data_IF_063673916848
#
_entry.id   IF_063673916848
#
_cell.length_a   1.000
_cell.length_b   1.000
_cell.length_c   1.000
_cell.angle_alpha   90.00
_cell.angle_beta   90.00
_cell.angle_gamma   90.00
#
_symmetry.space_group_name_H-M   'P 1'
#
loop_
_entity.id
_entity.type
_entity.pdbx_description
1 polymer ?
#
# COMPACT_ATOMS: atom_id res chain seq x y z
N UNK A 1 9.33 22.22 17.65
CA UNK A 1 9.15 20.76 17.49
C UNK A 1 8.28 20.45 16.25
N UNK A 2 9.32 19.94 15.22
CA UNK A 2 8.01 19.74 13.92
C UNK A 2 6.95 18.47 14.67
N UNK A 3 6.00 18.86 13.93
CA UNK A 3 5.15 17.64 14.32
C UNK A 3 4.51 17.17 12.97
N UNK A 4 3.58 15.97 13.06
CA UNK A 4 3.05 15.05 11.97
C UNK A 4 2.31 15.67 10.92
N UNK A 5 1.35 17.10 11.51
CA UNK A 5 0.65 17.67 10.47
C UNK A 5 1.54 18.62 9.99
N UNK A 6 2.87 19.22 10.39
CA UNK A 6 3.72 20.17 9.77
C UNK A 6 4.65 19.01 8.38
N UNK A 7 4.78 17.65 8.63
CA UNK A 7 5.36 17.18 7.57
C UNK A 7 4.68 16.87 6.65
N UNK A 8 3.17 16.63 6.95
CA UNK A 8 1.65 16.27 5.84
C UNK A 8 1.57 18.00 5.60
N UNK A 9 1.98 19.01 6.05
CA UNK A 9 1.81 20.53 5.07
C UNK A 9 3.40 20.16 4.12
N UNK A 10 3.96 19.93 4.31
CA UNK A 10 5.62 20.17 3.33
C UNK A 10 5.10 19.24 2.09
N UNK A 11 4.63 18.27 2.59
CA UNK A 11 4.45 17.49 1.35
C UNK A 11 3.52 18.18 0.56
N UNK A 12 2.37 18.89 1.19
CA UNK A 12 1.82 19.68 0.16
C UNK A 12 2.04 20.78 -0.60
N UNK A 13 3.55 20.93 -0.07
CA UNK A 13 4.09 22.24 -0.46
C UNK A 13 5.60 21.74 -1.63
N UNK A 14 5.31 20.43 -2.18
CA UNK A 14 6.28 20.07 -2.98
C UNK A 14 5.61 20.52 -4.42
N UNK A 15 6.31 20.67 -5.05
CA UNK A 15 6.33 21.13 -6.62
C UNK A 15 6.17 19.52 -7.60
N UNK A 16 5.41 18.84 -7.42
CA UNK A 16 4.53 17.89 -8.05
C UNK A 16 3.43 17.83 -8.66
N UNK A 17 3.11 16.73 -10.19
CA UNK A 17 2.36 17.17 -11.31
C UNK A 17 1.09 16.37 -10.17
N UNK A 18 0.26 17.02 -9.21
CA UNK A 18 -0.33 16.79 -8.53
C UNK A 18 -1.92 17.08 -9.28
N UNK A 19 -1.81 17.58 -10.46
CA UNK A 19 -2.97 17.56 -11.19
C UNK A 19 -3.49 16.31 -12.11
N UNK A 20 -2.59 15.69 -12.02
CA UNK A 20 -2.30 14.19 -12.80
C UNK A 20 -3.35 13.21 -12.02
N UNK A 21 -4.05 13.86 -10.57
CA UNK A 21 -4.81 12.68 -9.71
C UNK A 21 -6.22 13.67 -10.43
N UNK A 22 -6.45 14.92 -10.99
CA UNK A 22 -7.56 14.86 -11.22
C UNK A 22 -8.81 14.08 -11.47
N UNK A 23 -10.13 14.34 -11.44
CA UNK A 23 -10.96 13.73 -11.45
C UNK A 23 -11.26 12.39 -11.84
N UNK A 24 -9.61 11.51 -10.75
CA UNK A 24 -9.48 10.07 -10.57
C UNK A 24 -10.53 9.32 -9.00
N UNK A 25 -10.66 8.42 -9.31
CA UNK A 25 -10.90 7.51 -8.56
C UNK A 25 -9.24 7.08 -7.82
N UNK A 26 -9.04 6.92 -6.43
CA UNK A 26 -7.71 7.02 -6.29
C UNK A 26 -8.28 5.60 -5.12
N UNK A 27 -7.80 4.26 -4.62
CA UNK A 27 -7.58 3.27 -3.70
C UNK A 27 -6.58 2.92 -2.95
N UNK A 28 -6.38 3.24 -2.02
CA UNK A 28 -5.43 2.54 -0.62
C UNK A 28 -6.01 1.63 -0.29
N UNK A 29 -5.60 0.48 -0.21
CA UNK A 29 -5.96 -0.71 0.60
C UNK A 29 -4.16 -0.47 1.60
N UNK A 30 -5.12 -0.88 3.16
CA UNK A 30 -4.21 -0.95 4.61
C UNK A 30 -4.26 0.84 4.80
N UNK A 31 -5.41 1.47 4.14
CA UNK A 31 -5.39 2.90 4.54
C UNK A 31 -5.04 2.96 6.19
N UNK A 32 -5.81 2.50 7.05
CA UNK A 32 -5.21 2.69 8.13
C UNK A 32 -3.90 2.10 9.42
N UNK A 33 -3.03 1.66 8.30
CA UNK A 33 -2.26 1.37 8.40
C UNK A 33 -0.88 2.43 8.42
N UNK A 34 0.34 2.31 9.09
CA UNK A 34 1.09 3.99 9.55
C UNK A 34 1.48 4.36 7.59
N UNK A 35 1.94 3.78 6.77
CA UNK A 35 2.08 4.17 5.21
C UNK A 35 1.11 4.80 4.44
N UNK A 36 -0.30 3.85 4.85
CA UNK A 36 -1.98 4.28 4.10
C UNK A 36 -2.09 5.62 4.94
N UNK A 37 -1.84 5.69 6.27
CA UNK A 37 -2.47 7.01 6.92
C UNK A 37 -1.82 8.19 6.28
N UNK A 38 -0.42 7.86 6.32
CA UNK A 38 0.38 8.83 5.93
C UNK A 38 -0.19 9.53 5.02
N UNK A 39 -0.17 8.51 3.93
CA UNK A 39 -1.19 8.82 2.21
C UNK A 39 -1.85 9.33 2.40
N UNK A 40 -3.46 9.13 2.61
CA UNK A 40 -4.67 9.61 3.00
C UNK A 40 -4.27 11.02 3.96
N UNK A 41 -3.57 11.12 4.79
CA UNK A 41 -3.74 12.39 5.05
C UNK A 41 -2.66 13.39 3.99
N UNK A 42 -2.02 13.19 3.75
CA UNK A 42 -1.39 13.58 2.25
C UNK A 42 -1.86 14.06 1.30
N UNK A 43 -2.92 13.42 0.59
CA UNK A 43 -3.69 13.49 -0.65
C UNK A 43 -5.05 14.35 0.08
N UNK A 44 -5.72 14.02 1.28
CA UNK A 44 -6.69 14.96 1.82
C UNK A 44 -6.11 16.27 2.32
N UNK A 45 -5.00 16.80 2.27
CA UNK A 45 -4.73 17.96 2.62
C UNK A 45 -4.36 19.02 1.11
N UNK A 46 -4.13 18.34 0.01
CA UNK A 46 -4.08 19.25 -1.11
C UNK A 46 -5.07 19.81 -1.16
N UNK A 47 -4.69 21.06 -1.74
CA UNK A 47 -5.84 22.07 -2.32
C UNK A 47 -6.50 21.79 -3.32
N UNK A 48 -7.36 22.30 -3.66
CA UNK A 48 -8.31 22.18 -5.08
C UNK A 48 -8.24 20.68 -5.42
N UNK A 49 -8.62 19.84 -4.65
CA UNK A 49 -8.13 18.39 -5.11
C UNK A 49 -10.19 18.03 -5.89
N UNK A 50 -9.77 17.67 -7.13
CA UNK A 50 -11.04 16.63 -7.63
C UNK A 50 -11.26 15.20 -7.69
N UNK A 51 -9.96 14.91 -7.38
CA UNK A 51 -9.90 13.35 -7.22
C UNK A 51 -11.15 12.53 -6.02
N UNK A 52 -11.39 11.55 -6.25
CA UNK A 52 -11.74 10.55 -4.93
C UNK A 52 -11.15 10.17 -4.51
N UNK A 53 -10.65 9.65 -3.48
CA UNK A 53 -10.28 8.94 -1.82
C UNK A 53 -10.69 8.13 -1.99
N UNK A 54 -10.56 7.04 -1.57
CA UNK A 54 -10.59 5.15 -1.57
C UNK A 54 -10.20 4.92 -0.22
N UNK A 55 -10.42 4.54 1.08
CA UNK A 55 -9.93 4.31 1.97
C UNK A 55 -10.06 3.25 2.47
N UNK A 56 -9.45 1.98 2.22
CA UNK A 56 -9.38 0.54 2.05
C UNK A 56 -9.32 0.23 2.99
N UNK A 57 -9.72 -0.61 3.94
CA UNK A 57 -9.44 -1.21 5.24
C UNK A 57 -9.96 -2.45 6.04
N UNK A 58 -9.38 -3.23 6.63
CA UNK A 58 -9.94 -4.27 7.24
C UNK A 58 -11.05 -4.22 8.29
N UNK A 59 -10.48 -3.52 9.09
CA UNK A 59 -10.94 -3.78 10.28
C UNK A 59 -11.72 -2.18 10.20
N UNK A 60 -13.09 -2.09 9.88
CA UNK A 60 -13.20 -0.74 9.81
C UNK A 60 -13.89 -0.28 11.17
N UNK A 61 -14.10 -0.49 12.14
CA UNK A 61 -14.30 0.42 13.21
C UNK A 61 -12.97 1.06 14.05
N UNK A 62 -11.74 0.41 13.76
CA UNK A 62 -10.28 1.30 13.68
C UNK A 62 -10.24 2.09 12.80
N UNK A 63 -10.38 2.02 11.50
CA UNK A 63 -10.32 2.51 10.63
C UNK A 63 -11.16 3.63 10.28
N UNK A 64 -12.82 4.12 10.95
CA UNK A 64 -13.56 5.17 11.00
C UNK A 64 -13.15 5.85 12.16
N UNK A 65 -12.55 5.15 13.32
CA UNK A 65 -11.91 6.57 14.41
C UNK A 65 -10.38 7.12 14.04
N UNK A 66 -9.75 6.61 12.76
CA UNK A 66 -8.46 6.79 12.07
C UNK A 66 -8.50 8.35 11.31
N UNK A 67 -9.97 8.01 10.59
CA UNK A 67 -10.68 8.94 9.84
C UNK A 67 -11.91 10.05 9.55
N UNK A 68 -11.80 9.92 11.20
CA UNK A 68 -13.35 10.90 11.59
C UNK A 68 -13.25 12.54 11.48
N UNK A 69 -12.12 12.89 10.62
CA UNK A 69 -12.02 13.98 10.29
C UNK A 69 -12.05 14.19 9.17
N UNK A 70 -12.70 13.26 8.57
CA UNK A 70 -12.56 13.35 6.38
C UNK A 70 -14.19 12.35 6.51
N UNK A 71 -15.20 12.27 7.49
CA UNK A 71 -16.26 11.25 7.73
C UNK A 71 -17.44 12.43 6.51
N UNK A 72 -17.34 13.36 6.93
CA UNK A 72 -17.93 14.36 5.90
C UNK A 72 -17.90 14.79 4.73
N UNK A 73 -16.98 14.77 4.14
CA UNK A 73 -16.12 15.48 2.87
C UNK A 73 -15.85 14.68 2.35
N UNK A 74 -16.84 15.05 0.94
CA UNK A 74 -17.94 14.49 -0.59
C UNK A 74 -16.24 13.89 -1.19
N UNK A 75 -15.04 14.33 -1.13
CA UNK A 75 -14.00 13.61 -1.79
C UNK A 75 -13.37 12.51 -1.41
N UNK A 76 -13.83 11.81 0.16
CA UNK A 76 -13.60 11.11 0.60
C UNK A 76 -14.40 9.70 0.81
N UNK A 77 -14.28 8.93 0.66
CA UNK A 77 -14.52 7.18 1.38
C UNK A 77 -14.20 6.32 2.12
N UNK A 78 -14.49 5.77 2.78
CA UNK A 78 -13.74 4.35 3.67
C UNK A 78 -14.69 3.45 3.32
N UNK A 79 -14.25 2.38 3.06
CA UNK A 79 -14.42 1.29 2.18
C UNK A 79 -13.71 -0.05 2.89
N UNK A 80 -15.12 -1.01 3.58
CA UNK A 80 -14.22 -2.55 3.61
C UNK A 80 -13.47 -2.85 2.39
N UNK A 81 -12.10 -3.46 3.00
CA UNK A 81 -11.39 -4.00 1.97
C UNK A 81 -10.33 -5.40 2.96
N UNK A 82 -10.94 -6.39 2.30
CA UNK A 82 -10.05 -7.44 2.82
C UNK A 82 -9.56 -8.11 1.81
N UNK A 83 -8.11 -7.33 1.30
CA UNK A 83 -7.22 -7.67 0.61
C UNK A 83 -7.42 -9.25 -0.01
N UNK A 84 -7.21 -10.28 1.17
CA UNK A 84 -7.13 -11.29 0.86
C UNK A 84 -8.58 -11.77 0.13
N UNK A 85 -9.26 -10.77 -0.33
CA UNK A 85 -10.60 -11.75 -0.91
C UNK A 85 -10.55 -10.90 -2.14
N UNK A 86 -11.41 -11.33 -3.15
CA UNK A 86 -12.00 -10.61 -4.58
C UNK A 86 -12.33 -9.11 -4.35
N UNK A 87 -12.28 -8.29 -4.54
CA UNK A 87 -12.76 -6.78 -4.32
C UNK A 87 -14.07 -7.00 -5.49
N UNK A 88 -15.28 -6.49 -4.93
CA UNK A 88 -16.52 -6.67 -5.01
C UNK A 88 -17.00 -5.13 -5.31
N UNK A 89 -17.10 -4.22 -6.44
CA UNK A 89 -17.36 -2.72 -6.18
C UNK A 89 -17.38 -2.69 -7.88
N UNK A 90 -18.36 -1.61 -8.20
CA UNK A 90 -18.36 -1.02 -9.43
C UNK A 90 -17.58 -0.10 -10.05
N UNK A 91 -16.77 0.67 -8.90
CA UNK A 91 -15.87 1.48 -9.10
C UNK A 91 -14.72 1.44 -9.92
N UNK A 92 -14.65 2.54 -11.23
CA UNK A 92 -13.46 2.64 -11.58
C UNK A 92 -12.01 3.31 -10.58
N UNK A 93 -11.46 2.33 -10.29
CA UNK A 93 -10.05 2.97 -9.70
C UNK A 93 -9.43 3.17 -10.74
N UNK A 94 -8.97 4.50 -10.82
CA UNK A 94 -7.86 4.87 -11.84
C UNK A 94 -6.42 4.48 -11.23
N UNK A 95 -6.34 4.73 -9.88
CA UNK A 95 -4.99 4.35 -9.03
C UNK A 95 -5.69 3.52 -7.86
N UNK A 96 -4.51 2.31 -7.55
CA UNK A 96 -4.55 1.88 -6.58
C UNK A 96 -3.15 1.72 -5.87
N UNK A 97 -3.21 1.93 -4.71
CA UNK A 97 -2.45 1.85 -4.12
C UNK A 97 -1.80 0.67 -3.34
N UNK A 98 -1.33 0.12 -3.29
CA UNK A 98 -1.77 -1.27 -2.36
C UNK A 98 0.03 -1.49 -1.12
N UNK A 99 -1.40 -0.84 0.49
CA UNK A 99 -0.16 -0.86 1.05
C UNK A 99 -0.67 -1.74 2.21
N UNK A 100 -1.58 -2.49 1.89
CA UNK A 100 -2.31 -3.57 3.19
C UNK A 100 -1.40 -4.48 2.87
N UNK A 101 -0.55 -5.24 4.22
CA UNK A 101 0.37 -5.82 4.91
C UNK A 101 0.09 -6.53 5.97
N UNK A 102 0.50 -7.52 6.51
CA UNK A 102 0.94 -8.05 7.76
C UNK A 102 2.34 -7.88 7.77
N UNK A 103 2.67 -6.61 8.77
CA UNK A 103 4.34 -6.05 8.35
C UNK A 103 4.78 -6.29 9.68
N UNK A 104 4.43 -6.99 10.52
CA UNK A 104 4.58 -7.20 12.36
C UNK A 104 5.10 -8.60 12.50
N UNK A 105 6.36 -8.75 13.28
CA UNK A 105 7.08 -9.75 13.44
C UNK A 105 6.09 -10.60 14.57
N UNK A 106 5.23 -10.92 15.02
CA UNK A 106 4.28 -10.98 15.35
C UNK A 106 3.47 -11.86 14.60
N UNK A 107 2.64 -11.34 13.82
CA UNK A 107 2.27 -12.01 12.48
C UNK A 107 3.18 -13.33 11.85
N UNK A 108 4.51 -12.51 11.70
CA UNK A 108 5.32 -13.82 10.75
C UNK A 108 5.37 -15.45 11.98
N UNK A 109 5.13 -15.52 12.78
CA UNK A 109 4.82 -16.48 13.53
C UNK A 109 3.21 -17.03 14.01
N UNK A 110 2.72 -16.03 14.24
CA UNK A 110 1.39 -16.23 14.27
C UNK A 110 -0.26 -16.98 13.14
N UNK A 111 0.31 -16.25 12.36
CA UNK A 111 -0.27 -15.96 11.28
C UNK A 111 0.89 -16.16 9.27
N UNK A 112 2.05 -16.80 9.65
CA UNK A 112 2.50 -16.97 8.28
C UNK A 112 1.88 -17.33 6.61
N UNK A 113 0.51 -17.81 7.19
CA UNK A 113 -0.42 -18.01 6.07
C UNK A 113 -1.30 -16.91 5.61
N UNK A 114 -1.49 -16.20 6.56
CA UNK A 114 -2.20 -14.98 6.16
C UNK A 114 -1.44 -13.55 5.77
N UNK A 115 -0.09 -13.95 6.17
CA UNK A 115 0.97 -12.77 5.90
C UNK A 115 1.03 -13.32 4.17
N UNK A 116 1.37 -14.38 4.06
CA UNK A 116 1.37 -14.87 2.41
C UNK A 116 0.24 -14.76 1.47
N UNK A 117 -0.66 -14.95 2.10
CA UNK A 117 -2.23 -14.55 1.08
C UNK A 117 -2.41 -13.10 0.88
N UNK A 118 -1.84 -12.40 2.24
CA UNK A 118 -2.12 -10.86 2.14
C UNK A 118 -1.80 -10.19 0.80
N UNK A 119 -0.25 -10.42 0.84
CA UNK A 119 0.71 -9.85 0.31
C UNK A 119 0.44 -10.74 -1.84
N UNK A 120 0.13 -12.05 -1.74
CA UNK A 120 0.32 -12.75 -2.61
C UNK A 120 -0.96 -12.23 -3.49
N UNK A 121 -2.52 -12.89 -2.85
CA UNK A 121 -3.77 -12.73 -3.52
C UNK A 121 -4.10 -11.40 -3.17
N UNK A 122 -3.70 -9.94 -2.52
CA UNK A 122 -3.86 -8.91 -2.53
C UNK A 122 -3.76 -8.08 -3.66
N UNK A 123 -2.19 -9.01 -4.20
CA UNK A 123 -2.18 -8.15 -5.73
C UNK A 123 -2.63 -8.91 -6.76
N UNK A 124 -3.09 -10.01 -6.82
CA UNK A 124 -3.42 -10.78 -7.42
C UNK A 124 -4.98 -10.24 -7.59
N UNK A 125 -5.93 -10.08 -6.69
CA UNK A 125 -7.44 -9.66 -6.56
C UNK A 125 -7.58 -8.09 -7.14
N UNK A 126 -6.42 -7.38 -6.56
CA UNK A 126 -6.37 -6.03 -7.08
C UNK A 126 -5.76 -5.91 -8.42
N UNK A 127 -4.94 -6.35 -9.06
CA UNK A 127 -4.92 -6.64 -10.35
C UNK A 127 -6.19 -8.01 -11.42
N UNK A 128 -6.59 -8.43 -10.92
CA UNK A 128 -8.10 -8.73 -11.64
C UNK A 128 -8.86 -8.00 -11.62
N UNK A 129 -8.92 -7.40 -10.78
CA UNK A 129 -10.01 -6.02 -10.53
C UNK A 129 -9.68 -4.91 -11.78
N UNK A 130 -8.70 -4.27 -11.54
CA UNK A 130 -7.99 -3.33 -12.39
C UNK A 130 -8.19 -3.31 -13.78
N UNK A 131 -7.62 -4.41 -14.30
CA UNK A 131 -7.82 -4.57 -15.67
C UNK A 131 -9.43 -4.67 -15.79
N UNK A 132 -10.45 -4.52 -15.17
CA UNK A 132 -11.85 -4.57 -16.04
C UNK A 132 -12.23 -3.46 -15.53
N UNK A 133 -11.65 -2.32 -14.65
CA UNK A 133 -12.25 -0.99 -14.13
C UNK A 133 -11.35 -0.13 -14.41
N UNK A 134 -11.02 -0.19 -15.75
CA UNK A 134 -10.04 1.19 -16.58
C UNK A 134 -8.97 1.70 -15.62
N UNK A 135 -8.03 0.58 -14.99
CA UNK A 135 -6.94 1.19 -13.99
C UNK A 135 -5.46 1.71 -14.76
N UNK A 136 -5.25 2.54 -14.35
CA UNK A 136 -3.90 3.52 -15.03
C UNK A 136 -2.57 3.04 -14.42
N UNK A 137 -2.53 3.42 -13.02
CA UNK A 137 -1.33 2.78 -12.37
C UNK A 137 -1.63 2.30 -11.60
N UNK A 138 -0.41 1.06 -10.92
CA UNK A 138 -0.41 0.50 -9.55
C UNK A 138 0.52 0.39 -8.68
N UNK A 139 0.51 0.89 -7.46
CA UNK A 139 1.72 1.27 -6.94
C UNK A 139 1.74 -0.03 -5.59
N UNK A 140 2.59 -0.77 -5.79
CA UNK A 140 2.83 -1.74 -4.63
C UNK A 140 4.36 -1.52 -3.88
N UNK A 141 3.20 -1.43 -1.94
CA UNK A 141 4.39 -0.99 -1.01
C UNK A 141 5.10 -2.28 -1.08
N UNK A 142 5.68 -2.60 -1.40
CA UNK A 142 6.99 -3.86 -1.05
C UNK A 142 7.77 -3.45 0.39
N UNK A 143 8.73 -4.57 0.51
CA UNK A 143 9.72 -3.95 1.77
C UNK A 143 10.82 -4.12 1.25
N UNK A 144 12.08 -3.65 2.20
CA UNK A 144 13.42 -3.51 1.78
C UNK A 144 14.48 -5.49 1.87
N UNK A 145 13.19 -6.26 2.79
CA UNK A 145 13.44 -7.50 3.51
C UNK A 145 13.26 -8.47 2.15
N UNK A 146 13.04 -7.72 0.65
CA UNK A 146 13.14 -8.71 -0.42
C UNK A 146 14.73 -8.43 -0.86
N UNK A 147 15.30 -8.04 -0.12
CA UNK A 147 17.08 -8.05 -0.62
C UNK A 147 17.19 -9.26 0.33
N UNK A 148 16.78 -9.93 1.17
CA UNK A 148 17.72 -11.24 2.46
C UNK A 148 18.33 -10.22 2.87
N UNK A 149 19.33 -11.48 3.33
CA UNK A 149 20.70 -11.46 4.20
C UNK A 149 21.45 -10.75 3.04
N UNK A 150 22.26 -9.41 3.47
CA UNK A 150 23.26 -8.72 2.99
C UNK A 150 25.14 -9.39 3.66
N UNK A 151 25.60 -9.00 3.01
CA UNK A 151 27.07 -8.99 3.08
C UNK A 151 27.61 -7.77 3.43
N UNK A 152 27.05 -6.29 4.08
CA UNK A 152 27.13 -5.77 4.71
C UNK A 152 27.51 -4.68 3.78
N UNK A 153 27.47 -4.68 2.47
CA UNK A 153 27.27 -3.80 1.38
C UNK A 153 25.76 -2.79 1.31
N UNK A 154 25.64 -1.67 1.15
CA UNK A 154 24.09 -1.37 0.56
C UNK A 154 23.56 -2.11 -0.96
N UNK A 155 22.48 -2.57 -0.47
CA UNK A 155 22.12 -3.08 -1.84
C UNK A 155 21.62 -1.89 -3.20
N UNK A 156 21.72 -2.63 -4.29
CA UNK A 156 21.30 -2.16 -5.44
C UNK A 156 19.78 -2.34 -6.02
N UNK A 157 18.74 -2.08 -6.43
CA UNK A 157 17.77 -2.54 -6.61
C UNK A 157 17.42 -3.59 -7.44
N UNK A 158 18.47 -4.39 -8.35
CA UNK A 158 19.00 -5.32 -8.87
C UNK A 158 19.61 -6.79 -8.26
N UNK A 159 20.00 -6.14 -7.17
CA UNK A 159 20.29 -7.20 -6.35
C UNK A 159 19.24 -8.47 -5.46
N UNK A 160 19.71 -9.48 -5.31
CA UNK A 160 19.19 -10.32 -4.61
C UNK A 160 19.63 -10.97 -3.40
N UNK A 161 19.81 -11.56 -2.35
CA UNK A 161 20.40 -11.88 -1.26
C UNK A 161 19.94 -13.30 -1.36
N UNK A 162 20.43 -13.89 -0.24
CA UNK A 162 19.58 -15.04 0.20
C UNK A 162 18.54 -15.14 1.58
N UNK A 163 17.53 -16.00 1.31
CA UNK A 163 16.62 -16.15 2.26
C UNK A 163 17.05 -17.99 2.62
N UNK A 164 16.57 -17.97 3.93
CA UNK A 164 16.41 -18.88 4.43
C UNK A 164 14.66 -19.54 3.85
N UNK A 165 14.55 -20.12 2.93
CA UNK A 165 12.83 -20.60 2.98
C UNK A 165 12.34 -21.65 3.25
N UNK A 166 13.33 -22.42 4.37
CA UNK A 166 12.62 -23.52 5.37
C UNK A 166 12.12 -23.13 6.41
N UNK A 167 12.36 -21.33 6.78
CA UNK A 167 12.65 -21.09 8.26
C UNK A 167 11.15 -20.39 7.80
N UNK A 168 10.21 -20.60 8.92
CA UNK A 168 8.49 -19.78 9.26
C UNK A 168 9.16 -17.76 8.74
N UNK A 169 9.96 -17.83 9.28
CA UNK A 169 10.36 -16.17 8.67
C UNK A 169 10.60 -15.38 7.83
N UNK A 170 10.43 -16.36 6.92
CA UNK A 170 10.78 -16.09 5.43
C UNK A 170 9.26 -16.20 4.61
N UNK A 171 8.24 -16.13 5.27
CA UNK A 171 7.06 -16.07 4.77
C UNK A 171 6.49 -14.50 4.12
N UNK A 172 6.93 -13.63 5.42
CA UNK A 172 6.80 -12.41 4.87
C UNK A 172 8.24 -12.08 3.76
N UNK A 173 9.30 -11.81 3.41
CA UNK A 173 10.01 -11.57 2.63
C UNK A 173 10.02 -12.29 0.77
N UNK A 174 9.75 -13.11 1.31
CA UNK A 174 8.87 -14.66 0.00
C UNK A 174 7.72 -14.12 -0.35
N UNK A 175 6.72 -13.25 0.24
CA UNK A 175 5.80 -13.43 0.10
C UNK A 175 5.73 -11.96 -0.69
N UNK A 176 6.60 -10.96 -0.47
CA UNK A 176 6.98 -9.75 -0.93
C UNK A 176 7.67 -9.88 -2.32
N UNK A 177 8.94 -10.89 -2.69
CA UNK A 177 9.50 -11.28 -3.57
C UNK A 177 8.04 -11.56 -4.54
N UNK A 178 7.62 -12.72 -4.49
CA UNK A 178 6.35 -13.08 -4.94
C UNK A 178 5.56 -12.15 -5.78
N UNK A 179 4.92 -11.27 -5.11
CA UNK A 179 4.18 -10.07 -5.38
C UNK A 179 4.62 -8.86 -6.33
N UNK A 180 5.53 -8.81 -6.07
CA UNK A 180 6.55 -8.02 -6.78
C UNK A 180 7.02 -8.76 -7.99
N UNK A 181 7.70 -10.23 -8.42
CA UNK A 181 7.32 -10.97 -9.31
C UNK A 181 5.45 -10.76 -10.34
N UNK A 182 4.84 -10.98 -9.32
CA UNK A 182 3.02 -10.77 -10.02
C UNK A 182 2.91 -9.13 -10.70
N UNK A 183 3.41 -7.94 -9.83
CA UNK A 183 3.04 -6.97 -10.10
C UNK A 183 4.02 -6.79 -11.69
N UNK A 184 4.85 -7.46 -11.71
CA UNK A 184 5.84 -7.13 -13.52
C UNK A 184 5.08 -7.82 -14.30
N UNK A 185 4.45 -9.00 -13.82
CA UNK A 185 3.77 -9.91 -14.56
C UNK A 185 2.87 -9.66 -15.57
N UNK A 186 1.61 -8.83 -14.14
CA UNK A 186 0.81 -8.06 -14.59
C UNK A 186 0.65 -6.90 -15.41
N UNK A 187 1.81 -6.22 -14.77
CA UNK A 187 2.25 -4.89 -15.67
C UNK A 187 2.32 -5.51 -17.15
N UNK A 188 3.21 -6.47 -17.52
CA UNK A 188 3.75 -6.66 -18.95
C UNK A 188 2.63 -6.95 -19.61
N UNK A 189 1.37 -8.20 -19.02
CA UNK A 189 0.78 -8.37 -19.72
C UNK A 189 -0.87 -7.88 -19.51
N UNK A 190 -1.15 -6.88 -18.85
CA UNK A 190 -2.53 -6.03 -19.07
C UNK A 190 -2.00 -4.83 -19.74
N UNK A 191 -0.53 -4.38 -19.34
CA UNK A 191 0.14 -2.58 -20.35
C UNK A 191 -0.53 -1.40 -18.72
N UNK A 192 -0.55 -2.09 -17.67
CA UNK A 192 -0.84 -1.02 -16.41
C UNK A 192 0.16 -1.00 -16.48
N UNK A 193 0.69 0.65 -15.86
CA UNK A 193 2.02 1.64 -15.67
C UNK A 193 2.09 1.02 -13.83
N UNK A 194 3.62 0.34 -13.21
CA UNK A 194 3.37 -0.12 -12.11
C UNK A 194 4.60 0.12 -11.31
N UNK A 195 4.39 0.85 -10.19
CA UNK A 195 5.67 0.75 -9.50
C UNK A 195 5.40 0.04 -8.41
N UNK A 196 6.86 -0.22 -7.81
CA UNK A 196 7.45 -1.13 -6.73
C UNK A 196 8.26 0.32 -5.74
N UNK A 197 7.53 0.07 -5.16
CA UNK A 197 8.67 0.30 -3.55
C UNK A 197 9.32 -0.31 -2.64
N UNK A 198 10.57 0.13 -2.46
CA UNK A 198 10.87 -0.85 -1.34
C UNK A 198 11.18 0.00 0.24
N UNK A 199 10.24 0.47 0.81
CA UNK A 199 10.36 0.77 2.30
C UNK A 199 11.22 -0.04 2.79
N UNK A 200 12.86 0.43 3.64
CA UNK A 200 13.20 -0.11 5.04
C UNK A 200 12.58 -0.08 6.12
N UNK A 201 13.32 0.62 7.09
CA UNK A 201 13.13 0.67 8.56
C UNK A 201 11.90 1.77 8.68
N UNK A 202 10.60 1.95 8.32
CA UNK A 202 9.67 3.32 8.20
C UNK A 202 9.10 3.41 9.84
N UNK A 203 9.13 4.36 10.67
CA UNK A 203 8.62 4.88 11.96
C UNK A 203 7.69 6.18 11.71
N UNK A 204 6.81 6.39 12.40
CA UNK A 204 5.79 7.70 12.22
C UNK A 204 5.47 7.58 13.72
N UNK A 205 4.53 8.69 13.61
CA UNK A 205 3.52 8.91 15.44
C UNK A 205 2.28 7.96 15.41
N UNK A 206 1.73 7.39 14.15
CA UNK A 206 1.20 5.92 14.30
C UNK A 206 1.53 4.54 14.20
N UNK A 207 3.04 4.45 14.20
CA UNK A 207 3.37 3.27 14.84
C UNK A 207 3.02 3.32 16.06
N UNK A 208 2.31 1.83 16.35
CA UNK A 208 2.21 1.21 17.59
C UNK A 208 3.06 0.02 17.29
N UNK A 209 4.33 -0.26 18.25
CA UNK A 209 4.56 -1.60 18.47
C UNK A 209 3.81 -2.32 19.10
N UNK A 210 3.49 -3.24 18.16
CA UNK A 210 2.69 -4.69 18.55
C UNK A 210 3.63 -6.11 19.25
#
# INVERSE_FOLDING_TARGET
MITYYDDIRRVRELELPWETLNEANILITGASGLIGRALVDALMQLPDKTFHLYAGARDWDYARNCFLQYKDTDSFTLIQCDVTMPISSDIDFHYIIHAASYAGPDAFQSDSVGVMKANIWGVDHLFSYGRQHHLRKFLYVSSGEVYGEGNGIPFREEDSGCLNWTSLRACYPTAKRTAETLCISYASQCQIETLIIRPCHIYGPFFTPK
#
